data_IF_155197690947
#
_entry.id   IF_155197690947
#
_cell.length_a   1.000
_cell.length_b   1.000
_cell.length_c   1.000
_cell.angle_alpha   90.00
_cell.angle_beta   90.00
_cell.angle_gamma   90.00
#
_symmetry.space_group_name_H-M   'P 1'
#
loop_
_entity.id
_entity.type
_entity.pdbx_description
1 polymer ?
#
# COMPACT_ATOMS: atom_id res chain seq x y z
N UNK A 1 -4.37 -27.77 21.68
CA UNK A 1 -3.03 -27.05 21.48
C UNK A 1 -2.75 -26.94 20.08
N UNK A 2 -3.17 -25.20 19.94
CA UNK A 2 -3.05 -24.66 18.40
C UNK A 2 -2.56 -25.32 17.39
N UNK A 3 -3.41 -25.66 16.60
CA UNK A 3 -3.53 -25.92 14.93
C UNK A 3 -3.75 -24.47 14.40
N UNK A 4 -2.71 -23.67 14.92
CA UNK A 4 -2.77 -22.38 14.24
C UNK A 4 -1.69 -22.68 12.48
N UNK A 5 -2.34 -23.07 11.38
CA UNK A 5 -2.30 -22.97 10.24
C UNK A 5 -1.83 -21.38 10.04
N UNK A 6 -0.62 -21.25 9.19
CA UNK A 6 -0.49 -20.14 9.24
C UNK A 6 -1.39 -19.07 7.92
N UNK A 7 -1.94 -18.54 8.61
CA UNK A 7 -3.17 -17.72 8.04
C UNK A 7 -2.43 -17.17 7.23
N UNK A 8 -2.14 -17.60 5.46
CA UNK A 8 -1.85 -16.80 4.24
C UNK A 8 -2.82 -15.96 4.36
N UNK A 9 -2.66 -14.49 4.05
CA UNK A 9 -3.23 -13.22 3.67
C UNK A 9 -3.72 -13.50 2.04
N UNK A 10 -4.49 -12.87 1.70
CA UNK A 10 -4.73 -13.05 0.14
C UNK A 10 -4.00 -11.85 0.11
N UNK A 11 -3.25 -12.06 -1.30
CA UNK A 11 -2.00 -10.97 -2.16
C UNK A 11 -3.58 -10.63 -3.15
N UNK A 12 -3.69 -9.10 -3.31
CA UNK A 12 -4.33 -8.43 -4.41
C UNK A 12 -3.68 -8.29 -5.46
N UNK A 13 -4.41 -8.96 -6.64
CA UNK A 13 -3.32 -8.49 -7.93
C UNK A 13 -3.83 -7.50 -9.30
N UNK A 14 -3.61 -7.17 -9.64
CA UNK A 14 -4.20 -6.54 -10.77
C UNK A 14 -3.93 -7.70 -12.02
N UNK A 15 -5.16 -7.40 -12.57
CA UNK A 15 -5.08 -8.71 -13.71
C UNK A 15 -5.40 -7.90 -15.14
N UNK A 16 -4.98 -6.61 -14.71
CA UNK A 16 -4.40 -5.58 -16.59
C UNK A 16 -3.22 -5.44 -16.22
N UNK A 17 -2.70 -5.96 -15.15
CA UNK A 17 -1.31 -5.47 -15.21
C UNK A 17 -0.51 -6.77 -15.94
N UNK A 18 0.66 -6.30 -16.95
CA UNK A 18 0.87 -7.11 -18.01
C UNK A 18 2.32 -8.17 -17.67
N UNK A 19 2.65 -8.82 -17.05
CA UNK A 19 4.00 -9.86 -16.71
C UNK A 19 4.87 -9.57 -18.14
N UNK A 20 6.60 -9.59 -17.84
CA UNK A 20 7.56 -9.87 -18.64
C UNK A 20 7.57 -11.21 -18.86
N UNK A 21 7.00 -12.05 -17.89
CA UNK A 21 6.77 -13.76 -18.03
C UNK A 21 5.58 -14.58 -18.30
N UNK A 22 5.19 -14.72 -19.24
CA UNK A 22 3.47 -15.02 -19.13
C UNK A 22 3.09 -16.00 -17.63
N UNK A 23 4.00 -16.85 -17.44
CA UNK A 23 3.98 -17.84 -16.25
C UNK A 23 3.74 -17.44 -15.39
N UNK A 24 4.44 -16.00 -14.89
CA UNK A 24 4.24 -15.73 -13.30
C UNK A 24 3.33 -14.38 -13.32
N UNK A 25 3.03 -13.50 -12.35
CA UNK A 25 2.33 -12.85 -12.14
C UNK A 25 3.17 -11.71 -12.58
N UNK A 26 2.15 -10.32 -12.42
CA UNK A 26 3.23 -8.86 -13.01
C UNK A 26 4.38 -8.48 -11.42
N UNK A 27 3.46 -8.68 -10.56
CA UNK A 27 4.18 -8.47 -9.46
C UNK A 27 5.56 -9.24 -9.23
N UNK A 28 5.63 -10.53 -9.35
CA UNK A 28 6.80 -11.34 -9.49
C UNK A 28 8.09 -10.83 -10.80
N UNK A 29 7.23 -11.01 -12.10
CA UNK A 29 8.22 -10.53 -13.47
C UNK A 29 7.62 -9.62 -13.92
N UNK A 30 7.80 -8.24 -12.85
CA UNK A 30 7.33 -6.80 -13.71
C UNK A 30 8.26 -6.58 -15.19
N UNK A 31 7.45 -6.23 -16.08
CA UNK A 31 8.48 -5.45 -17.64
C UNK A 31 9.56 -4.51 -16.87
N UNK A 32 10.63 -4.67 -17.67
CA UNK A 32 11.92 -3.40 -17.61
C UNK A 32 11.13 -1.86 -17.51
N UNK A 33 11.62 -1.39 -16.16
CA UNK A 33 10.96 0.26 -16.41
C UNK A 33 9.87 0.03 -15.30
N UNK A 34 9.12 -0.92 -15.33
CA UNK A 34 8.03 -0.64 -14.28
C UNK A 34 8.27 0.18 -12.53
N UNK A 35 6.99 0.57 -12.74
CA UNK A 35 7.67 1.01 -11.33
C UNK A 35 7.46 0.17 -10.21
N UNK A 36 7.88 0.71 -8.87
CA UNK A 36 7.94 -0.06 -7.33
C UNK A 36 6.24 -0.08 -7.58
N UNK A 37 5.97 -1.50 -6.75
CA UNK A 37 4.62 -2.14 -6.30
C UNK A 37 3.91 -2.25 -7.90
N UNK A 38 4.77 -2.59 -9.08
CA UNK A 38 3.78 -2.67 -10.17
C UNK A 38 2.68 -4.31 -9.93
N UNK A 39 2.05 -4.28 -10.71
CA UNK A 39 1.22 -5.86 -10.48
C UNK A 39 0.04 -6.08 -9.20
N UNK A 40 0.19 -4.67 -8.33
CA UNK A 40 -0.42 -4.46 -7.23
C UNK A 40 -1.96 -3.93 -7.89
N UNK A 41 -3.06 -4.02 -7.39
CA UNK A 41 -4.27 -2.61 -7.81
C UNK A 41 -4.01 -1.56 -6.72
N UNK A 42 -4.79 -0.41 -7.40
CA UNK A 42 -5.35 0.82 -6.77
C UNK A 42 -6.51 0.45 -5.88
N UNK A 43 -6.78 1.03 -4.88
CA UNK A 43 -8.24 0.49 -4.40
C UNK A 43 -9.19 2.05 -4.96
N UNK A 44 -9.63 1.77 -5.79
CA UNK A 44 -11.05 2.45 -6.45
C UNK A 44 -11.57 3.30 -5.49
N UNK A 45 -11.40 4.58 -6.34
CA UNK A 45 -12.41 5.81 -4.76
C UNK A 45 -11.08 6.07 -3.50
N UNK A 46 -10.25 5.25 -3.11
CA UNK A 46 -9.23 5.48 -2.27
C UNK A 46 -8.48 6.68 -2.76
N UNK A 47 -8.68 8.06 -3.42
CA UNK A 47 -8.01 9.26 -3.62
C UNK A 47 -8.06 10.39 -2.73
N UNK A 48 -7.01 10.70 -2.45
CA UNK A 48 -7.27 11.91 -1.62
C UNK A 48 -6.25 13.28 -2.00
N UNK A 49 -6.33 14.20 -2.22
CA UNK A 49 -5.33 15.69 -2.62
C UNK A 49 -3.99 15.10 -3.52
N UNK A 50 -4.55 13.91 -4.60
CA UNK A 50 -3.65 13.58 -5.77
C UNK A 50 -2.89 12.49 -5.06
N UNK A 51 -2.86 11.98 -3.98
CA UNK A 51 -2.37 10.59 -3.44
C UNK A 51 -3.74 9.45 -3.73
N UNK A 52 -2.66 8.38 -4.32
CA UNK A 52 -3.95 7.29 -4.45
C UNK A 52 -3.47 6.41 -3.31
N UNK A 53 -4.30 5.51 -2.64
CA UNK A 53 -3.56 4.01 -2.32
C UNK A 53 -3.83 2.85 -3.13
N UNK A 54 -3.33 2.12 -2.92
CA UNK A 54 -3.00 0.71 -3.64
C UNK A 54 -2.80 -0.37 -2.40
N UNK A 55 -3.11 -1.23 -2.76
CA UNK A 55 -3.06 -2.86 -1.50
C UNK A 55 -2.53 -4.05 -2.32
N UNK A 56 -1.86 -4.65 -1.10
CA UNK A 56 -0.93 -5.83 -1.34
C UNK A 56 -1.27 -6.72 -0.94
N UNK A 57 -1.87 -6.55 0.68
CA UNK A 57 -2.44 -7.44 1.32
C UNK A 57 -4.38 -7.10 1.13
N UNK A 58 -4.70 -8.04 0.52
CA UNK A 58 -6.86 -7.94 -0.14
C UNK A 58 -7.23 -7.65 1.03
N UNK A 59 -7.55 -6.72 1.79
CA UNK A 59 -8.71 -6.77 2.88
C UNK A 59 -10.34 -6.63 2.26
N UNK A 60 -10.04 -6.30 1.08
CA UNK A 60 -11.78 -5.97 0.56
C UNK A 60 -12.19 -7.43 0.09
N UNK A 61 -11.14 -8.56 0.33
CA UNK A 61 -11.84 -9.88 -0.33
C UNK A 61 -12.05 -10.23 1.08
N UNK A 62 -11.05 -10.38 1.94
CA UNK A 62 -11.00 -10.86 3.25
C UNK A 62 -10.67 -9.84 4.42
N UNK A 63 -11.17 -9.34 4.87
CA UNK A 63 -11.10 -8.43 6.34
C UNK A 63 -9.73 -8.40 7.14
N UNK A 64 -8.80 -7.90 7.53
CA UNK A 64 -8.11 -7.76 8.49
C UNK A 64 -7.67 -6.60 9.31
N UNK A 65 -6.91 -6.66 10.59
CA UNK A 65 -6.21 -6.11 10.81
C UNK A 65 -5.13 -4.87 10.53
N UNK A 66 -4.24 -5.79 9.49
CA UNK A 66 -3.25 -5.03 9.37
C UNK A 66 -2.73 -5.58 7.90
N UNK A 67 -1.58 -4.97 7.44
CA UNK A 67 -0.97 -5.78 6.53
C UNK A 67 0.18 -4.99 5.74
N UNK A 68 -0.09 -5.23 4.14
CA UNK A 68 0.73 -4.50 3.27
C UNK A 68 0.30 -3.32 2.46
N UNK A 69 0.62 -2.36 1.99
CA UNK A 69 -0.29 -1.61 0.96
C UNK A 69 1.10 -0.49 0.74
N UNK A 70 0.38 0.27 -0.69
CA UNK A 70 1.45 1.18 -0.83
C UNK A 70 0.64 2.42 -1.71
N UNK A 71 1.39 3.52 -1.53
CA UNK A 71 0.38 5.03 -2.05
C UNK A 71 1.44 5.87 -3.36
N UNK A 72 0.56 6.34 -4.26
CA UNK A 72 1.01 6.59 -5.08
C UNK A 72 0.74 8.29 -4.96
N UNK A 73 2.18 9.11 -4.95
CA UNK A 73 1.89 10.17 -4.69
C UNK A 73 1.62 11.08 -5.84
N UNK A 74 1.31 12.59 -5.95
CA UNK A 74 0.76 13.47 -7.36
C UNK A 74 1.69 13.41 -8.43
N UNK A 75 3.11 13.06 -7.95
CA UNK A 75 4.10 12.79 -9.10
C UNK A 75 4.60 11.60 -9.91
N UNK A 76 3.46 11.08 -9.63
CA UNK A 76 3.34 9.25 -10.10
C UNK A 76 4.68 8.36 -8.68
N UNK A 77 5.26 8.91 -8.26
CA UNK A 77 6.53 8.10 -6.94
C UNK A 77 5.95 7.49 -6.24
N UNK A 78 6.10 6.53 -5.52
CA UNK A 78 5.47 5.73 -4.30
C UNK A 78 6.29 5.48 -3.50
N UNK A 79 5.32 4.98 -2.23
CA UNK A 79 6.19 4.43 -1.22
C UNK A 79 5.25 3.51 -0.29
N UNK A 80 6.06 2.08 0.11
CA UNK A 80 5.22 1.26 1.25
C UNK A 80 4.50 1.77 2.43
N UNK A 81 3.51 0.69 2.39
CA UNK A 81 2.90 0.85 3.53
C UNK A 81 2.88 -0.19 4.56
N UNK A 82 2.83 -0.54 5.86
CA UNK A 82 3.02 -1.44 6.18
C UNK A 82 1.54 -0.76 7.56
N UNK A 83 0.34 -1.21 7.36
CA UNK A 83 -0.82 -0.29 8.05
C UNK A 83 -0.92 -1.30 8.92
N UNK A 84 -1.70 -0.79 10.39
CA UNK A 84 -2.69 -0.94 11.13
C UNK A 84 -3.50 -0.64 11.06
N UNK A 85 -4.59 -0.88 11.17
CA UNK A 85 -6.48 -0.50 11.56
C UNK A 85 -6.72 -1.06 13.10
N UNK A 86 -7.79 0.21 13.27
CA UNK A 86 -8.26 -0.03 14.78
C UNK A 86 -6.92 -0.05 15.99
N UNK A 87 -5.98 0.77 15.83
CA UNK A 87 -4.70 0.63 16.90
C UNK A 87 -4.86 1.99 17.24
N UNK A 88 -3.58 2.25 18.03
CA UNK A 88 -3.06 3.74 18.43
C UNK A 88 -2.62 4.40 17.12
N UNK A 89 -2.15 5.72 16.77
CA UNK A 89 -2.27 6.96 15.79
C UNK A 89 -0.36 6.65 16.14
N UNK A 90 0.29 5.86 14.78
CA UNK A 90 1.93 6.17 14.51
C UNK A 90 2.09 6.50 13.21
N UNK A 91 3.02 6.60 13.21
CA UNK A 91 3.81 6.88 12.21
C UNK A 91 5.11 6.73 11.54
N UNK A 92 6.07 5.67 11.30
CA UNK A 92 7.10 5.76 11.70
C UNK A 92 7.91 4.82 10.55
N UNK A 93 9.24 5.25 10.21
CA UNK A 93 10.00 4.73 9.56
C UNK A 93 10.34 3.23 9.54
N UNK A 94 9.58 2.73 8.53
CA UNK A 94 10.01 0.91 8.19
C UNK A 94 11.47 0.73 7.41
N UNK A 95 11.77 1.15 6.45
CA UNK A 95 12.54 1.24 5.34
C UNK A 95 12.65 3.01 4.85
N UNK A 96 13.85 3.13 5.18
CA UNK A 96 14.48 4.51 4.24
C UNK A 96 14.28 4.90 2.88
N UNK A 97 14.27 6.07 2.85
CA UNK A 97 13.75 6.53 1.17
C UNK A 97 14.84 6.03 0.39
N UNK A 98 14.96 5.45 -1.08
CA UNK A 98 15.94 5.35 -2.02
C UNK A 98 15.77 5.96 -3.24
N UNK A 99 16.55 5.58 -4.28
CA UNK A 99 16.34 6.17 -5.61
C UNK A 99 14.86 6.18 -6.50
N UNK A 100 14.20 4.94 -5.93
CA UNK A 100 12.89 4.27 -6.63
C UNK A 100 11.98 4.63 -5.38
N UNK A 101 12.11 4.78 -4.57
CA UNK A 101 10.50 4.65 -3.60
C UNK A 101 10.82 5.77 -2.13
N UNK A 102 9.54 6.58 -2.13
CA UNK A 102 10.09 7.71 -1.16
C UNK A 102 10.19 6.69 0.70
N UNK A 103 10.30 5.37 0.69
CA UNK A 103 10.71 4.97 1.48
C UNK A 103 9.64 3.71 1.93
N UNK A 104 9.32 3.27 3.44
CA UNK A 104 8.30 2.59 3.50
C UNK A 104 7.73 2.58 5.31
N UNK A 105 7.10 3.15 5.46
CA UNK A 105 6.33 3.46 6.73
C UNK A 105 5.61 2.70 7.39
N UNK A 106 5.78 2.44 8.62
CA UNK A 106 4.70 1.90 9.62
C UNK A 106 3.89 2.66 9.69
N UNK A 107 2.34 2.27 9.85
CA UNK A 107 1.48 3.14 9.73
C UNK A 107 0.58 2.43 10.67
N UNK A 108 -0.45 3.09 11.65
CA UNK A 108 -1.14 2.79 12.94
C UNK A 108 -2.62 3.80 12.84
N UNK A 109 -3.90 3.54 12.59
CA UNK A 109 -4.80 4.47 13.00
C UNK A 109 -5.98 3.90 13.67
N UNK A 110 -7.07 4.69 14.17
CA UNK A 110 -8.16 3.97 15.07
C UNK A 110 -8.96 4.18 14.04
N UNK A 111 -8.53 3.99 12.87
CA UNK A 111 -10.17 4.02 11.80
C UNK A 111 -10.19 2.43 11.15
N UNK A 112 -11.07 1.98 10.61
CA UNK A 112 -11.16 0.82 9.97
C UNK A 112 -10.39 0.63 8.58
N UNK A 113 -9.83 -0.26 7.96
CA UNK A 113 -9.74 -0.42 6.82
C UNK A 113 -10.57 -2.02 6.28
N UNK A 114 -11.58 -1.58 5.98
CA UNK A 114 -12.18 -3.08 5.36
C UNK A 114 -13.29 -2.53 4.00
N UNK A 115 -13.25 -1.45 3.72
CA UNK A 115 -13.97 -0.83 2.76
C UNK A 115 -13.25 0.22 1.66
N UNK A 116 -13.37 0.15 0.36
CA UNK A 116 -12.76 1.45 0.02
C UNK A 116 -13.41 2.78 0.61
N UNK A 117 -14.21 2.88 0.58
CA UNK A 117 -14.41 4.30 1.98
C UNK A 117 -13.85 4.23 3.26
N UNK A 118 -13.46 2.83 3.73
CA UNK A 118 -12.72 3.31 4.75
C UNK A 118 -11.53 3.86 4.87
N UNK A 119 -11.05 2.85 3.42
CA UNK A 119 -9.23 3.26 2.95
C UNK A 119 -9.55 4.62 2.81
N UNK A 120 -10.10 5.49 2.01
CA UNK A 120 -10.09 6.27 1.38
C UNK A 120 -10.17 7.39 2.92
N UNK A 121 -10.99 6.97 4.16
CA UNK A 121 -11.01 8.06 5.20
C UNK A 121 -9.73 7.47 5.91
N UNK A 122 -8.88 6.54 5.42
CA UNK A 122 -7.76 6.05 6.34
C UNK A 122 -6.34 6.84 5.95
N UNK A 123 -6.66 6.66 4.20
CA UNK A 123 -5.88 7.70 3.67
C UNK A 123 -5.80 9.22 3.94
N UNK A 124 -6.99 9.48 4.14
CA UNK A 124 -7.01 10.91 4.13
C UNK A 124 -6.40 11.51 5.75
N UNK A 125 -6.56 10.38 6.85
CA UNK A 125 -5.54 10.82 7.91
C UNK A 125 -4.32 10.68 7.80
N UNK A 126 -4.09 9.94 6.75
CA UNK A 126 -2.31 9.77 6.23
C UNK A 126 -1.62 11.22 5.74
N UNK A 127 -2.10 11.57 4.91
CA UNK A 127 -1.78 12.47 3.98
C UNK A 127 -1.20 13.78 4.45
N UNK A 128 -1.50 14.26 5.29
CA UNK A 128 -1.17 15.69 6.26
C UNK A 128 1.05 14.34 6.51
N UNK A 129 0.72 13.64 6.63
CA UNK A 129 2.44 13.37 7.33
C UNK A 129 3.06 12.58 5.88
N UNK A 130 2.41 11.49 5.01
CA UNK A 130 2.62 10.94 3.71
C UNK A 130 3.33 12.25 2.98
N UNK A 131 2.48 13.84 2.55
CA UNK A 131 3.53 14.80 2.09
C UNK A 131 4.11 15.45 2.52
N UNK A 132 4.38 15.64 3.79
CA UNK A 132 5.80 15.76 4.59
C UNK A 132 7.06 15.10 4.41
N UNK A 133 6.88 13.68 4.03
CA UNK A 133 7.76 12.29 3.56
C UNK A 133 8.36 12.69 2.58
N UNK A 134 7.04 13.06 1.53
CA UNK A 134 7.01 13.02 -0.04
C UNK A 134 8.05 14.00 -0.44
N UNK A 135 7.21 15.45 0.62
CA UNK A 135 7.93 16.79 0.14
C UNK A 135 9.46 16.67 0.52
N UNK A 136 10.27 15.75 1.91
CA UNK A 136 11.61 16.19 2.36
C UNK A 136 11.99 15.31 1.39
N UNK A 137 11.75 13.98 -0.12
CA UNK A 137 12.42 13.18 -0.23
C UNK A 137 12.42 13.65 -1.33
N UNK A 138 11.67 14.80 -2.41
CA UNK A 138 11.91 15.37 -3.54
C UNK A 138 12.74 16.38 -3.39
N UNK A 139 13.92 16.54 -4.35
CA UNK A 139 14.77 17.59 -5.11
C UNK A 139 14.24 18.63 -4.58
#
# INVERSE_FOLDING_TARGET
MNDERPVTRPIATDPAATSADPELPAFISPPEGAPAYYGFPVVEGAQVDGFQLGMITDFLTQPDTYGDAYVIAPDDSRAGLVWQSETEARFEEAEAPDDRTWGVWSVGLPLPMRTAADAKEYLRALVPELRRRWDGWRP
#
